data_IF_409258539844
#
_entry.id   IF_409258539844
#
_cell.length_a   1.000
_cell.length_b   1.000
_cell.length_c   1.000
_cell.angle_alpha   90.00
_cell.angle_beta   90.00
_cell.angle_gamma   90.00
#
_symmetry.space_group_name_H-M   'P 1'
#
loop_
_entity.id
_entity.type
_entity.pdbx_description
1 polymer ?
#
# COMPACT_ATOMS: atom_id res chain seq x y z
N UNK A 1 28.74 19.82 13.17
CA UNK A 1 29.45 18.65 14.14
C UNK A 1 28.34 17.51 14.42
N UNK A 2 26.92 18.00 15.43
CA UNK A 2 25.78 17.27 16.13
C UNK A 2 25.14 16.26 14.76
N UNK A 3 24.71 17.13 13.55
CA UNK A 3 24.34 15.91 12.56
C UNK A 3 25.22 14.79 12.28
N UNK A 4 26.53 15.41 11.88
CA UNK A 4 27.72 13.79 11.79
C UNK A 4 27.49 12.66 12.81
N UNK A 5 27.97 13.41 14.00
CA UNK A 5 27.61 12.67 15.65
C UNK A 5 26.53 11.61 15.49
N UNK A 6 25.02 12.44 15.09
CA UNK A 6 23.65 11.61 15.29
C UNK A 6 23.62 10.28 14.28
N UNK A 7 24.21 10.42 12.85
CA UNK A 7 24.19 9.58 11.77
C UNK A 7 25.14 8.55 12.07
N UNK A 8 26.36 9.21 12.83
CA UNK A 8 27.30 7.56 13.23
C UNK A 8 26.74 6.94 14.20
N UNK A 9 26.11 7.35 15.34
CA UNK A 9 25.21 6.65 16.46
C UNK A 9 24.43 5.76 15.88
N UNK A 10 23.16 6.57 15.01
CA UNK A 10 21.91 6.06 14.63
C UNK A 10 21.80 5.00 13.56
N UNK A 11 22.84 5.17 12.44
CA UNK A 11 22.74 4.85 11.24
C UNK A 11 22.55 5.85 10.18
N UNK A 12 22.74 5.30 8.97
CA UNK A 12 22.12 6.64 7.77
C UNK A 12 20.38 6.52 7.57
N UNK A 13 20.01 7.18 6.85
CA UNK A 13 18.37 6.66 6.71
C UNK A 13 18.43 5.58 5.46
N UNK A 14 19.58 5.57 4.80
CA UNK A 14 19.46 4.20 3.61
C UNK A 14 19.46 3.09 3.94
N UNK A 15 20.45 3.14 4.99
CA UNK A 15 20.68 1.53 5.16
C UNK A 15 19.77 1.32 6.51
N UNK A 16 19.13 1.91 7.43
CA UNK A 16 18.77 1.19 8.42
C UNK A 16 17.25 2.34 8.37
N UNK A 17 15.98 1.64 9.23
CA UNK A 17 15.08 1.75 9.17
C UNK A 17 14.67 3.08 10.10
N UNK A 18 13.21 3.44 10.29
CA UNK A 18 13.49 4.36 11.48
C UNK A 18 13.80 4.12 12.90
N UNK A 19 12.68 2.87 13.15
CA UNK A 19 12.83 1.87 14.42
C UNK A 19 14.27 1.13 14.80
N UNK A 20 14.90 0.80 13.72
CA UNK A 20 16.56 0.65 13.76
C UNK A 20 17.65 1.67 15.09
N UNK A 21 16.99 2.62 13.88
CA UNK A 21 17.80 3.58 14.20
C UNK A 21 17.47 4.56 15.32
N UNK A 22 16.12 4.55 16.13
CA UNK A 22 16.06 4.76 17.46
C UNK A 22 16.44 3.60 18.40
N UNK A 23 16.24 2.57 18.27
CA UNK A 23 16.47 1.42 18.94
C UNK A 23 18.55 1.57 19.13
N UNK A 24 19.03 1.58 17.86
CA UNK A 24 20.67 2.31 18.59
C UNK A 24 21.00 3.22 18.92
N UNK A 25 19.78 4.13 18.61
CA UNK A 25 19.99 5.82 19.68
C UNK A 25 20.08 5.30 21.06
N UNK A 26 18.98 4.38 21.33
CA UNK A 26 18.47 4.08 22.71
C UNK A 26 19.60 3.03 23.86
N UNK A 27 20.19 1.77 22.34
CA UNK A 27 20.97 1.44 23.11
C UNK A 27 22.41 1.89 23.50
N UNK A 28 22.63 3.09 22.65
CA UNK A 28 24.21 3.72 23.12
C UNK A 28 23.67 4.82 24.16
N UNK A 29 22.57 5.48 24.18
CA UNK A 29 22.16 6.27 25.36
C UNK A 29 22.11 5.49 26.62
N UNK A 30 21.57 4.38 26.13
CA UNK A 30 21.50 3.73 27.68
C UNK A 30 22.63 3.58 28.67
N UNK A 31 23.21 2.77 27.22
CA UNK A 31 24.69 2.38 27.59
C UNK A 31 25.46 3.41 28.38
N UNK A 32 25.21 4.84 27.67
CA UNK A 32 26.04 5.77 27.87
C UNK A 32 26.20 6.50 29.66
N UNK A 33 24.24 6.33 30.22
CA UNK A 33 24.16 6.72 31.05
C UNK A 33 23.93 6.01 31.93
N UNK A 34 23.91 4.65 32.15
CA UNK A 34 24.34 3.35 32.70
C UNK A 34 25.56 2.94 33.24
N UNK A 35 26.85 3.64 32.08
CA UNK A 35 28.04 4.07 32.18
C UNK A 35 28.29 5.03 33.37
N UNK A 36 27.79 5.94 33.44
CA UNK A 36 27.55 7.42 34.19
C UNK A 36 27.15 6.82 35.51
N UNK A 37 26.07 6.18 35.71
CA UNK A 37 25.26 5.87 36.71
C UNK A 37 26.18 4.76 37.45
N UNK A 38 27.54 3.66 36.72
CA UNK A 38 27.91 2.90 37.19
C UNK A 38 28.85 3.90 38.29
N UNK A 39 29.76 5.26 37.55
CA UNK A 39 31.00 5.57 38.10
C UNK A 39 30.37 6.20 39.63
N UNK A 40 29.00 6.75 39.54
CA UNK A 40 28.04 7.36 40.52
C UNK A 40 28.40 6.77 42.01
N UNK A 41 27.63 5.45 41.42
CA UNK A 41 27.23 4.06 42.00
C UNK A 41 28.59 3.99 43.05
N UNK A 42 29.36 3.90 42.14
CA UNK A 42 30.80 3.42 42.66
C UNK A 42 31.12 4.51 44.01
N UNK A 43 31.31 5.68 43.22
CA UNK A 43 31.69 6.26 44.21
C UNK A 43 30.43 6.80 45.43
N UNK A 44 29.80 6.78 45.53
CA UNK A 44 28.89 6.56 46.43
C UNK A 44 28.56 5.45 47.35
N UNK A 45 29.20 4.39 46.96
CA UNK A 45 29.54 3.40 47.87
C UNK A 45 28.67 2.42 48.26
N UNK A 46 27.99 2.04 46.80
CA UNK A 46 26.96 1.49 46.89
C UNK A 46 27.01 -0.28 46.48
N UNK A 47 26.51 -0.97 46.95
CA UNK A 47 27.18 -2.36 47.52
C UNK A 47 27.89 -3.31 46.11
N UNK A 48 28.67 -4.29 46.43
CA UNK A 48 29.22 -5.12 44.80
C UNK A 48 28.31 -5.58 44.20
N UNK A 49 27.02 -5.96 44.80
CA UNK A 49 26.11 -5.97 43.34
C UNK A 49 25.35 -5.44 42.68
N UNK A 50 24.97 -4.09 43.17
CA UNK A 50 24.61 -3.02 42.46
C UNK A 50 25.55 -2.35 41.28
N UNK A 51 27.08 -2.33 41.02
CA UNK A 51 28.62 -2.44 40.80
C UNK A 51 28.31 -3.70 39.50
N UNK A 52 27.82 -5.03 39.64
CA UNK A 52 27.72 -5.70 39.36
C UNK A 52 26.60 -5.82 38.03
N UNK A 53 25.66 -5.74 38.58
CA UNK A 53 24.39 -5.37 37.63
C UNK A 53 24.11 -4.18 36.44
N UNK A 54 25.21 -3.04 37.05
CA UNK A 54 25.51 -2.18 36.26
C UNK A 54 26.25 -2.25 34.97
N UNK A 55 27.52 -3.28 35.12
CA UNK A 55 28.05 -3.53 34.50
C UNK A 55 27.72 -4.91 33.08
N UNK A 56 26.88 -5.26 33.75
CA UNK A 56 26.27 -6.50 32.63
C UNK A 56 25.17 -5.70 32.12
N UNK A 57 24.39 -4.61 32.71
CA UNK A 57 23.92 -3.87 31.91
C UNK A 57 24.35 -2.90 30.22
N UNK A 58 25.89 -2.53 31.45
CA UNK A 58 26.60 -2.02 30.01
C UNK A 58 27.34 -2.99 29.13
N UNK A 59 27.66 -3.97 29.60
CA UNK A 59 28.32 -5.10 28.24
C UNK A 59 27.12 -5.86 27.34
N UNK A 60 25.43 -5.63 28.24
CA UNK A 60 24.48 -6.08 27.33
C UNK A 60 24.28 -4.83 26.19
N UNK A 61 24.21 -3.11 26.35
CA UNK A 61 24.22 -2.33 25.70
C UNK A 61 25.05 -2.08 24.96
N UNK A 62 26.14 -2.53 25.01
CA UNK A 62 26.90 -2.68 23.81
C UNK A 62 26.93 -3.56 22.70
N UNK A 63 26.62 -5.01 23.01
CA UNK A 63 26.31 -6.12 22.56
C UNK A 63 25.05 -5.58 21.41
N UNK A 64 24.00 -4.91 22.02
CA UNK A 64 22.77 -5.11 21.36
C UNK A 64 23.03 -3.98 20.31
N UNK A 65 23.51 -2.88 20.63
CA UNK A 65 24.68 -1.49 20.04
C UNK A 65 25.42 -2.37 19.07
N UNK A 66 26.32 -3.18 19.10
CA UNK A 66 27.25 -3.78 17.85
C UNK A 66 26.37 -4.64 16.99
N UNK A 67 25.34 -5.75 17.97
CA UNK A 67 24.70 -6.62 16.70
C UNK A 67 23.35 -5.56 15.85
N UNK A 68 23.20 -4.85 16.31
CA UNK A 68 22.36 -4.24 15.70
C UNK A 68 22.48 -3.03 14.63
N UNK A 69 23.29 -2.25 14.78
CA UNK A 69 24.58 -1.10 14.23
C UNK A 69 25.57 -1.57 13.05
N UNK A 70 26.29 -2.59 13.64
CA UNK A 70 27.28 -2.94 13.57
C UNK A 70 27.02 -4.27 12.52
N UNK A 71 26.60 -5.09 13.00
CA UNK A 71 26.12 -6.44 12.06
C UNK A 71 24.68 -5.83 11.02
N UNK A 72 24.26 -4.90 11.61
CA UNK A 72 22.62 -5.06 10.82
C UNK A 72 21.72 -5.78 11.20
N UNK A 73 21.74 -6.56 11.73
CA UNK A 73 20.84 -7.97 12.60
C UNK A 73 20.36 -7.17 13.73
N UNK A 74 18.82 -6.84 13.03
CA UNK A 74 17.84 -6.35 13.94
C UNK A 74 16.45 -6.81 13.41
N UNK A 75 15.65 -7.15 14.56
CA UNK A 75 14.14 -8.05 14.28
C UNK A 75 13.65 -7.68 15.97
N UNK A 76 12.56 -7.75 15.47
CA UNK A 76 11.41 -6.92 16.63
C UNK A 76 11.74 -7.69 17.86
N UNK A 77 12.32 -8.81 17.79
CA UNK A 77 12.60 -10.21 18.93
C UNK A 77 13.43 -9.67 19.46
N UNK A 78 14.95 -8.99 19.70
CA UNK A 78 15.62 -8.00 20.12
C UNK A 78 14.95 -6.91 21.15
N UNK A 79 14.25 -6.30 20.89
CA UNK A 79 13.33 -5.53 22.03
C UNK A 79 12.88 -5.99 22.97
N UNK A 80 12.33 -7.06 22.47
CA UNK A 80 11.63 -8.31 23.86
C UNK A 80 12.36 -8.82 24.84
N UNK A 81 13.73 -9.19 24.03
CA UNK A 81 14.72 -9.93 25.13
C UNK A 81 15.44 -8.57 25.86
N UNK A 82 15.48 -7.36 25.05
CA UNK A 82 16.19 -6.07 25.51
C UNK A 82 15.11 -5.32 26.86
N UNK A 83 14.20 -5.66 26.83
CA UNK A 83 13.06 -5.73 27.85
C UNK A 83 13.13 -6.53 28.87
N UNK A 84 13.36 -7.83 28.86
CA UNK A 84 13.30 -8.95 29.65
C UNK A 84 14.61 -8.75 30.42
N UNK A 85 15.59 -8.32 29.77
CA UNK A 85 17.15 -8.55 30.68
C UNK A 85 17.18 -7.34 31.48
N UNK A 86 16.67 -6.07 30.83
CA UNK A 86 16.75 -4.97 31.86
C UNK A 86 16.11 -4.81 33.02
N UNK A 87 15.00 -5.85 32.73
CA UNK A 87 13.62 -5.70 33.97
C UNK A 87 14.50 -6.85 34.96
N UNK A 88 15.14 -8.07 34.87
CA UNK A 88 15.71 -8.92 35.33
C UNK A 88 17.00 -8.17 36.60
N UNK A 89 17.52 -7.40 35.37
CA UNK A 89 18.68 -6.75 36.55
C UNK A 89 18.61 -5.60 37.29
N UNK A 90 17.24 -5.16 37.03
CA UNK A 90 16.58 -3.81 37.61
C UNK A 90 15.80 -4.86 39.35
N UNK A 91 15.17 -5.75 38.71
CA UNK A 91 14.97 -6.82 39.76
C UNK A 91 15.86 -7.30 40.86
N UNK A 92 16.90 -7.30 40.32
CA UNK A 92 17.93 -7.73 40.73
C UNK A 92 18.45 -6.68 41.82
N UNK A 93 18.51 -5.77 41.01
CA UNK A 93 19.19 -4.11 41.51
C UNK A 93 18.05 -3.46 43.02
N UNK A 94 16.88 -4.08 42.48
CA UNK A 94 15.83 -3.75 43.69
C UNK A 94 16.54 -4.06 45.04
N UNK A 95 17.21 -5.69 45.48
CA UNK A 95 16.91 -6.39 46.88
C UNK A 95 18.32 -5.42 47.33
N UNK A 96 19.60 -4.54 46.42
CA UNK A 96 20.50 -4.11 47.19
C UNK A 96 20.34 -2.48 46.80
N UNK A 97 19.07 -2.04 46.92
CA UNK A 97 18.75 -0.43 46.66
C UNK A 97 17.39 -0.47 47.64
N UNK A 98 17.24 -0.73 48.78
CA UNK A 98 16.23 -0.08 49.60
C UNK A 98 15.03 -0.78 49.02
N UNK A 99 14.61 -1.37 48.21
CA UNK A 99 13.39 -1.91 48.05
C UNK A 99 12.82 -1.03 47.38
N UNK A 100 11.14 -1.01 47.94
CA UNK A 100 10.56 0.69 47.82
C UNK A 100 10.96 1.95 47.64
N UNK A 101 11.72 1.92 49.24
CA UNK A 101 12.02 2.74 49.32
C UNK A 101 13.43 3.64 48.73
N UNK A 102 13.70 2.71 47.57
CA UNK A 102 14.76 3.02 46.61
C UNK A 102 14.33 3.89 45.32
N UNK A 103 15.03 3.90 44.30
CA UNK A 103 15.16 4.41 43.20
C UNK A 103 14.73 3.25 42.05
N UNK A 104 14.79 2.52 42.42
CA UNK A 104 14.23 1.28 41.16
C UNK A 104 13.14 1.42 40.56
N UNK A 105 11.86 1.79 41.39
CA UNK A 105 10.79 2.01 40.55
C UNK A 105 10.96 3.03 39.59
N UNK A 106 11.64 4.39 40.01
CA UNK A 106 11.99 5.63 39.06
C UNK A 106 12.62 4.91 37.80
N UNK A 107 13.50 4.28 37.88
CA UNK A 107 14.61 3.70 36.86
C UNK A 107 13.50 2.76 35.93
N UNK A 108 12.33 1.86 36.50
CA UNK A 108 11.56 1.25 35.90
C UNK A 108 10.70 1.66 34.83
N UNK A 109 9.96 2.94 35.76
CA UNK A 109 9.09 4.19 34.65
C UNK A 109 9.89 4.34 33.85
N UNK A 110 11.46 5.24 33.84
CA UNK A 110 12.04 6.05 32.77
C UNK A 110 12.39 4.78 31.57
N UNK A 111 12.56 3.39 32.06
CA UNK A 111 12.44 2.09 30.91
C UNK A 111 11.77 2.02 30.49
N UNK A 112 10.23 2.04 31.24
CA UNK A 112 8.71 1.68 30.30
C UNK A 112 8.80 2.60 29.48
N UNK A 113 9.09 4.04 29.22
CA UNK A 113 8.61 5.28 29.13
C UNK A 113 9.46 5.13 27.55
N UNK A 114 10.81 4.73 27.54
CA UNK A 114 11.14 4.40 26.52
C UNK A 114 11.25 3.17 25.78
N UNK A 115 10.90 2.02 26.34
CA UNK A 115 10.79 0.84 25.27
C UNK A 115 9.45 1.34 24.94
N UNK A 116 8.65 1.86 25.23
CA UNK A 116 7.14 2.38 24.69
C UNK A 116 7.48 2.97 23.18
N UNK A 117 8.24 4.11 23.41
CA UNK A 117 8.79 4.92 22.20
C UNK A 117 9.59 4.24 21.48
N UNK A 118 9.95 3.16 21.14
CA UNK A 118 10.88 1.84 20.68
C UNK A 118 10.35 0.60 20.35
N UNK A 119 9.10 0.57 21.09
CA UNK A 119 8.58 -0.85 20.34
C UNK A 119 7.10 -0.76 19.46
N UNK A 120 7.28 -1.51 18.53
CA UNK A 120 6.12 -1.70 17.54
C UNK A 120 4.46 -1.74 18.51
N UNK A 121 3.42 -1.15 18.23
CA UNK A 121 2.15 -1.67 18.29
C UNK A 121 1.99 -2.73 18.55
N UNK A 122 2.19 -3.38 18.48
CA UNK A 122 2.01 -5.21 18.08
C UNK A 122 3.10 -5.59 19.79
N UNK A 123 3.90 -4.96 20.11
CA UNK A 123 5.09 -5.27 20.83
C UNK A 123 4.54 -4.50 22.60
N UNK A 124 4.00 -3.18 22.53
CA UNK A 124 3.26 -2.74 23.08
C UNK A 124 2.82 -2.99 24.66
N UNK A 125 1.96 -4.12 24.69
CA UNK A 125 0.83 -4.34 25.36
C UNK A 125 2.01 -5.77 26.27
N UNK A 126 2.94 -6.51 25.27
CA UNK A 126 3.54 -7.42 25.96
C UNK A 126 4.93 -6.64 26.93
N UNK A 127 5.18 -5.30 26.47
CA UNK A 127 6.14 -4.55 27.38
C UNK A 127 5.65 -4.49 28.09
N UNK A 128 3.96 -3.72 28.43
CA UNK A 128 3.15 -3.08 29.65
C UNK A 128 3.36 -4.48 30.34
N UNK A 129 2.85 -5.50 30.17
CA UNK A 129 3.01 -6.57 30.84
C UNK A 129 3.97 -6.91 31.30
N UNK A 130 5.10 -7.43 30.92
CA UNK A 130 6.58 -7.33 31.67
C UNK A 130 6.49 -6.08 32.89
N UNK A 131 6.39 -5.74 32.70
CA UNK A 131 6.87 -3.89 33.37
C UNK A 131 5.95 -4.04 34.94
N UNK A 132 4.55 -4.04 34.32
CA UNK A 132 3.69 -4.38 35.37
C UNK A 132 3.65 -5.98 36.40
N UNK A 133 4.02 -7.04 35.65
CA UNK A 133 4.61 -8.06 36.46
C UNK A 133 5.35 -7.89 37.04
N UNK A 134 6.74 -7.54 36.84
CA UNK A 134 7.84 -7.22 36.97
C UNK A 134 7.64 -6.40 38.87
N UNK A 135 6.86 -5.10 38.54
CA UNK A 135 6.64 -4.28 39.62
C UNK A 135 5.59 -4.86 40.44
N UNK A 136 4.77 -5.79 40.21
CA UNK A 136 3.82 -6.55 41.36
C UNK A 136 4.44 -7.65 42.00
N UNK A 137 5.58 -8.53 41.45
CA UNK A 137 5.99 -9.41 42.04
C UNK A 137 7.56 -8.72 43.04
N UNK A 138 7.61 -7.62 42.70
CA UNK A 138 8.70 -7.15 43.41
C UNK A 138 8.19 -6.37 44.88
N UNK A 139 7.21 -5.83 44.93
CA UNK A 139 6.58 -5.07 46.24
C UNK A 139 5.31 -6.35 46.91
N UNK A 140 5.33 -7.16 45.87
CA UNK A 140 4.54 -8.59 46.93
C UNK A 140 5.79 -9.48 47.39
N UNK A 141 7.30 -9.46 46.86
CA UNK A 141 8.64 -9.85 47.65
C UNK A 141 8.74 -8.92 48.58
N UNK A 142 8.17 -7.88 48.97
CA UNK A 142 9.04 -6.66 49.86
C UNK A 142 7.98 -6.68 50.78
N UNK A 143 6.84 -7.18 50.94
CA UNK A 143 5.74 -7.34 51.66
C UNK A 143 6.25 -8.92 52.60
N UNK A 144 6.39 -9.80 51.68
CA UNK A 144 5.99 -11.42 52.09
C UNK A 144 7.67 -11.70 53.26
N UNK A 145 8.51 -11.20 52.03
CA UNK A 145 10.18 -10.93 52.60
C UNK A 145 11.00 -9.80 53.11
N UNK A 146 10.81 -9.23 54.02
CA UNK A 146 11.49 -7.90 54.09
C UNK A 146 12.67 -8.18 54.65
N UNK A 147 13.27 -9.38 55.35
CA UNK A 147 14.38 -9.49 55.93
C UNK A 147 15.81 -9.81 54.23
N UNK A 148 15.24 -10.01 53.35
CA UNK A 148 15.90 -9.78 51.34
C UNK A 148 16.35 -8.34 51.11
N UNK A 149 15.55 -7.41 51.56
CA UNK A 149 16.04 -6.13 51.26
C UNK A 149 16.99 -5.03 52.15
N UNK A 150 18.13 -5.01 51.47
CA UNK A 150 19.19 -4.32 52.22
C UNK A 150 18.64 -2.54 51.60
N UNK A 151 18.49 -2.19 53.45
CA UNK A 151 18.15 -0.48 53.79
C UNK A 151 19.43 0.32 53.22
N UNK A 152 19.03 1.49 52.91
CA UNK A 152 20.07 2.81 53.52
C UNK A 152 20.53 2.79 54.59
N UNK A 153 22.21 2.94 54.56
CA UNK A 153 23.00 2.89 55.65
C UNK A 153 22.90 3.83 56.53
N UNK A 154 22.18 5.49 55.73
CA UNK A 154 21.68 6.51 55.80
C UNK A 154 21.07 7.56 55.44
N UNK A 155 20.41 8.75 55.76
CA UNK A 155 19.47 9.16 54.80
C UNK A 155 20.33 10.26 53.76
N UNK A 156 21.47 10.64 54.34
CA UNK A 156 21.93 11.48 52.95
C UNK A 156 22.38 10.53 51.81
N UNK A 157 22.74 9.47 52.05
CA UNK A 157 23.19 8.68 50.99
C UNK A 157 21.50 8.49 50.26
N UNK A 158 20.13 8.17 50.73
CA UNK A 158 18.80 8.29 50.17
C UNK A 158 18.68 9.14 49.51
N UNK A 159 18.60 10.26 50.48
CA UNK A 159 18.28 11.64 49.56
C UNK A 159 19.15 11.96 48.34
N UNK A 160 21.11 11.52 48.16
CA UNK A 160 21.87 11.66 47.24
C UNK A 160 21.58 10.56 45.72
N UNK A 161 20.93 9.45 46.45
CA UNK A 161 20.95 8.65 45.17
C UNK A 161 19.27 8.96 44.35
N UNK A 162 18.46 9.56 45.66
CA UNK A 162 17.15 9.86 44.71
C UNK A 162 17.38 11.06 43.83
N UNK A 163 18.14 11.79 44.42
CA UNK A 163 18.48 13.53 43.77
C UNK A 163 19.42 13.10 42.11
N UNK A 164 19.94 12.32 42.46
CA UNK A 164 21.17 11.81 41.54
C UNK A 164 19.99 11.37 40.17
N UNK A 165 19.48 9.89 40.59
CA UNK A 165 18.79 9.38 39.80
C UNK A 165 17.83 10.31 39.07
N UNK A 166 17.18 11.61 40.06
CA UNK A 166 15.96 12.34 39.19
C UNK A 166 16.83 13.29 38.35
N UNK A 167 17.95 13.95 38.96
CA UNK A 167 18.82 14.77 37.07
C UNK A 167 19.19 13.86 36.71
N UNK A 168 19.41 12.52 36.40
CA UNK A 168 19.80 11.34 35.27
C UNK A 168 18.79 10.70 34.18
N UNK A 169 17.32 10.72 35.15
CA UNK A 169 16.57 10.93 34.04
C UNK A 169 16.08 11.79 33.25
N UNK A 170 15.75 12.98 33.51
CA UNK A 170 15.54 14.09 33.39
C UNK A 170 16.26 14.52 32.29
N UNK A 171 17.62 14.52 32.10
CA UNK A 171 18.51 14.36 31.04
C UNK A 171 18.46 13.19 30.10
N UNK A 172 17.89 11.81 30.84
CA UNK A 172 18.18 10.61 29.69
C UNK A 172 17.04 11.36 28.56
N UNK A 173 15.72 11.27 29.42
CA UNK A 173 14.15 11.41 28.75
C UNK A 173 14.53 12.63 27.88
N UNK A 174 14.99 13.39 28.22
CA UNK A 174 15.28 14.93 27.19
C UNK A 174 15.80 14.95 26.39
N UNK A 175 17.03 14.02 26.39
CA UNK A 175 17.86 13.79 24.80
C UNK A 175 17.18 12.92 24.35
N UNK A 176 16.85 11.63 24.99
CA UNK A 176 16.00 10.49 23.68
C UNK A 176 14.46 11.36 22.83
N UNK A 177 13.91 12.02 23.61
CA UNK A 177 12.95 12.45 23.15
C UNK A 177 13.17 13.69 22.18
N UNK A 178 14.83 14.34 22.53
CA UNK A 178 15.19 15.39 21.47
C UNK A 178 15.48 14.72 20.07
N UNK A 179 16.04 13.34 20.14
CA UNK A 179 16.83 12.75 19.06
C UNK A 179 15.77 12.37 18.42
N UNK A 180 14.80 11.73 19.40
CA UNK A 180 13.91 10.91 18.30
C UNK A 180 12.73 11.95 17.98
N UNK A 181 12.12 13.10 17.77
CA UNK A 181 11.51 13.99 17.57
C UNK A 181 12.28 14.63 16.33
N UNK A 182 13.69 15.05 16.31
CA UNK A 182 14.62 15.23 15.11
C UNK A 182 14.39 14.10 14.51
N UNK A 183 14.64 12.79 14.57
CA UNK A 183 14.25 11.94 13.53
C UNK A 183 13.19 12.11 12.69
N UNK A 184 11.98 11.82 13.77
CA UNK A 184 10.63 11.77 12.81
C UNK A 184 10.47 13.11 12.50
N UNK A 185 10.97 13.87 12.61
CA UNK A 185 10.68 15.54 11.52
C UNK A 185 11.48 15.70 10.35
N UNK A 186 12.52 14.43 10.57
CA UNK A 186 13.18 14.35 9.13
C UNK A 186 13.03 13.32 8.16
N UNK A 187 12.27 12.05 8.94
CA UNK A 187 11.48 11.51 7.85
C UNK A 187 10.15 12.01 7.69
N UNK A 188 9.31 12.53 8.48
CA UNK A 188 7.96 13.20 7.61
C UNK A 188 8.38 14.25 6.56
N UNK A 189 9.52 15.22 6.70
CA UNK A 189 9.81 16.09 5.27
C UNK A 189 10.43 15.01 4.34
N UNK A 190 10.94 13.85 4.41
CA UNK A 190 10.74 13.07 3.02
C UNK A 190 9.66 12.60 2.67
N UNK A 191 8.78 12.22 3.58
CA UNK A 191 7.49 11.59 3.16
C UNK A 191 6.67 12.23 2.52
N UNK A 192 6.69 14.01 2.46
CA UNK A 192 5.69 15.14 2.19
C UNK A 192 6.61 15.00 0.94
N UNK A 193 7.94 15.09 0.66
CA UNK A 193 8.55 15.44 -0.85
C UNK A 193 8.36 14.65 -1.50
N UNK A 194 7.99 13.05 -1.02
CA UNK A 194 7.88 12.36 -2.09
C UNK A 194 6.30 12.10 -1.99
N UNK A 195 5.31 12.55 -1.36
CA UNK A 195 4.01 12.62 -2.08
C UNK A 195 3.62 14.06 -2.66
N UNK A 196 4.25 14.96 -2.45
CA UNK A 196 4.40 16.02 -3.65
C UNK A 196 4.99 15.40 -5.04
N UNK A 197 5.90 15.21 -5.20
CA UNK A 197 6.44 14.19 -6.36
C UNK A 197 5.70 13.31 -6.96
N UNK A 198 5.27 12.29 -6.60
CA UNK A 198 3.93 11.17 -6.46
C UNK A 198 2.60 11.81 -6.58
N UNK A 199 1.93 13.39 -6.15
CA UNK A 199 1.00 13.91 -7.05
C UNK A 199 1.17 14.78 -8.30
N UNK A 200 2.64 15.47 -8.50
CA UNK A 200 2.70 16.00 -9.99
C UNK A 200 2.74 14.59 -10.53
N UNK A 201 2.87 13.76 -10.66
CA UNK A 201 3.38 12.79 -11.63
C UNK A 201 1.74 11.67 -12.01
N UNK A 202 0.58 11.76 -10.75
CA UNK A 202 -0.12 11.85 -10.69
C UNK A 202 -1.46 12.50 -11.77
N UNK A 203 -1.04 13.78 -11.42
CA UNK A 203 -1.87 14.88 -12.83
C UNK A 203 -1.49 15.03 -13.90
N UNK A 204 0.19 14.66 -13.91
CA UNK A 204 0.66 14.67 -15.41
C UNK A 204 -0.07 13.38 -16.44
N UNK A 205 -0.07 12.20 -15.38
CA UNK A 205 -0.94 10.75 -16.10
C UNK A 205 -2.17 11.22 -16.36
N UNK A 206 -2.92 12.15 -15.48
CA UNK A 206 -4.24 12.49 -15.51
C UNK A 206 -4.41 13.61 -16.73
N UNK A 207 -3.46 14.13 -16.77
CA UNK A 207 -3.66 15.37 -17.78
C UNK A 207 -3.70 14.87 -19.49
N UNK A 208 -2.28 13.54 -19.62
CA UNK A 208 -2.13 13.00 -20.65
C UNK A 208 -3.69 11.20 -21.17
N UNK A 209 -4.48 11.00 -19.46
CA UNK A 209 -5.43 10.27 -20.27
C UNK A 209 -6.59 11.26 -20.87
N UNK A 210 -6.56 12.00 -20.32
CA UNK A 210 -7.70 13.43 -20.95
C UNK A 210 -7.50 13.56 -22.18
N UNK A 211 -6.36 13.85 -22.72
CA UNK A 211 -5.57 14.42 -23.48
C UNK A 211 -6.02 12.83 -24.73
N UNK A 212 -5.43 11.55 -24.22
CA UNK A 212 -5.65 10.54 -25.19
C UNK A 212 -7.27 9.94 -25.76
N UNK A 213 -7.88 10.54 -24.55
CA UNK A 213 -9.38 10.09 -24.29
C UNK A 213 -9.88 10.94 -25.41
N UNK A 214 -9.31 12.33 -25.34
CA UNK A 214 -9.85 12.93 -26.54
C UNK A 214 -9.55 12.93 -28.14
N UNK A 215 -8.23 12.62 -28.31
CA UNK A 215 -7.40 11.95 -29.78
C UNK A 215 -8.66 11.02 -30.08
N UNK A 216 -8.64 9.69 -29.19
CA UNK A 216 -9.43 8.91 -29.95
C UNK A 216 -11.27 9.06 -29.98
N UNK A 217 -11.55 9.85 -29.25
CA UNK A 217 -12.75 10.64 -29.56
C UNK A 217 -13.00 11.30 -30.77
N UNK A 218 -11.60 12.01 -31.55
CA UNK A 218 -11.85 12.40 -32.54
C UNK A 218 -10.99 11.45 -33.82
N UNK A 219 -10.73 10.60 -33.52
CA UNK A 219 -10.17 9.33 -34.37
C UNK A 219 -11.79 9.03 -34.95
N UNK A 220 -12.58 8.58 -33.82
CA UNK A 220 -13.43 7.66 -34.06
C UNK A 220 -14.73 8.97 -34.89
N UNK A 221 -14.79 9.87 -34.20
CA UNK A 221 -15.59 10.91 -35.52
C UNK A 221 -15.05 10.80 -37.24
N UNK A 222 -13.56 10.96 -37.18
CA UNK A 222 -13.00 11.44 -38.11
C UNK A 222 -13.24 10.11 -39.20
N UNK A 223 -13.35 8.52 -38.22
CA UNK A 223 -13.86 7.16 -39.08
C UNK A 223 -14.85 7.29 -39.81
N UNK A 224 -15.98 7.83 -38.86
CA UNK A 224 -17.57 7.91 -39.44
C UNK A 224 -17.22 8.80 -40.70
N UNK A 225 -16.94 9.92 -40.98
CA UNK A 225 -16.85 10.63 -41.99
C UNK A 225 -16.16 10.07 -43.11
N UNK A 226 -15.40 9.25 -42.97
CA UNK A 226 -14.39 8.71 -43.86
C UNK A 226 -15.25 7.75 -44.39
N UNK A 227 -15.81 6.87 -43.76
CA UNK A 227 -16.85 5.83 -44.22
C UNK A 227 -18.05 6.27 -44.67
N UNK A 228 -18.55 7.27 -44.37
CA UNK A 228 -19.97 8.66 -45.23
C UNK A 228 -19.42 8.60 -46.27
N UNK A 229 -17.92 9.18 -46.67
CA UNK A 229 -17.44 9.61 -47.56
C UNK A 229 -17.64 8.67 -48.96
N UNK A 230 -17.09 7.12 -48.74
CA UNK A 230 -17.08 6.26 -48.83
C UNK A 230 -18.39 5.88 -49.89
N UNK A 231 -19.17 5.84 -48.97
CA UNK A 231 -20.36 5.22 -49.19
C UNK A 231 -21.18 6.44 -50.08
N UNK A 232 -20.92 6.98 -49.85
CA UNK A 232 -21.47 8.59 -51.21
C UNK A 232 -20.84 7.76 -52.74
N UNK A 233 -19.55 7.94 -52.44
CA UNK A 233 -18.66 7.71 -53.89
C UNK A 233 -19.30 6.17 -54.27
N UNK A 234 -19.15 5.47 -53.82
CA UNK A 234 -20.29 4.30 -54.56
C UNK A 234 -21.44 4.54 -54.75
N UNK A 235 -22.25 5.43 -54.15
CA UNK A 235 -23.30 5.11 -54.54
C UNK A 235 -23.41 6.31 -55.93
N UNK A 236 -22.74 7.11 -55.89
CA UNK A 236 -22.43 8.28 -57.35
C UNK A 236 -21.86 7.11 -58.57
N UNK A 237 -21.01 6.33 -58.11
CA UNK A 237 -20.51 5.44 -59.21
C UNK A 237 -21.46 4.40 -59.52
N UNK A 238 -22.48 3.63 -58.46
CA UNK A 238 -23.34 2.82 -59.09
C UNK A 238 -24.60 3.70 -60.03
N UNK A 239 -24.48 4.73 -59.93
CA UNK A 239 -25.76 5.27 -60.72
C UNK A 239 -25.07 5.91 -62.48
N UNK A 240 -23.66 5.51 -62.11
CA UNK A 240 -23.66 5.82 -63.44
C UNK A 240 -23.02 4.38 -64.29
N UNK A 241 -23.28 3.42 -63.68
CA UNK A 241 -22.79 1.94 -64.57
C UNK A 241 -24.20 1.74 -65.42
N UNK A 242 -24.07 1.19 -66.73
CA UNK A 242 -25.12 0.92 -67.12
C UNK A 242 -25.27 -0.60 -66.95
N UNK A 243 -24.50 -1.36 -66.82
CA UNK A 243 -24.50 -3.01 -66.48
C UNK A 243 -25.08 -3.21 -64.98
N UNK A 244 -26.28 -3.66 -64.90
CA UNK A 244 -27.07 -4.30 -63.98
C UNK A 244 -26.42 -4.59 -62.68
N UNK A 245 -25.76 -5.86 -63.39
CA UNK A 245 -24.85 -6.68 -62.46
C UNK A 245 -23.88 -5.98 -61.80
N UNK A 246 -22.97 -4.93 -62.25
CA UNK A 246 -22.06 -3.97 -61.55
C UNK A 246 -22.91 -3.24 -60.90
N UNK A 247 -24.27 -2.55 -60.82
CA UNK A 247 -24.76 -1.73 -60.58
C UNK A 247 -25.49 -2.23 -58.98
N UNK A 248 -26.05 -3.86 -59.24
CA UNK A 248 -25.96 -4.49 -57.93
C UNK A 248 -24.72 -4.69 -56.71
N UNK A 249 -23.43 -4.79 -57.30
CA UNK A 249 -22.38 -4.91 -56.57
C UNK A 249 -22.02 -4.07 -55.84
N UNK A 250 -22.31 -2.74 -57.16
CA UNK A 250 -21.69 -1.17 -56.11
C UNK A 250 -22.45 -0.93 -54.81
N UNK A 251 -23.98 -1.68 -54.70
CA UNK A 251 -24.51 -1.23 -54.14
C UNK A 251 -24.77 -2.29 -52.83
N UNK A 252 -24.72 -3.17 -53.00
CA UNK A 252 -24.22 -4.41 -51.95
C UNK A 252 -22.80 -4.05 -51.21
N UNK A 253 -21.82 -3.27 -51.67
CA UNK A 253 -20.72 -2.86 -51.31
C UNK A 253 -20.30 -1.30 -51.00
N UNK A 254 -21.84 -0.76 -50.97
CA UNK A 254 -22.02 0.58 -49.81
C UNK A 254 -22.96 0.29 -48.95
N UNK A 255 -24.10 -1.02 -48.81
CA UNK A 255 -24.65 -1.58 -47.91
C UNK A 255 -23.71 -2.13 -46.87
N UNK A 256 -22.68 -2.90 -47.35
CA UNK A 256 -21.69 -3.25 -46.15
C UNK A 256 -20.89 -1.92 -45.61
N UNK A 257 -20.56 -0.76 -46.35
CA UNK A 257 -19.84 0.65 -45.48
C UNK A 257 -20.96 1.08 -44.98
N UNK A 258 -22.13 0.97 -45.29
CA UNK A 258 -23.05 1.73 -44.48
C UNK A 258 -23.18 0.58 -42.72
N UNK A 259 -23.19 -0.46 -43.06
CA UNK A 259 -23.23 -1.24 -41.60
C UNK A 259 -22.46 -1.23 -41.18
N UNK A 260 -20.58 -1.09 -41.20
CA UNK A 260 -19.65 -0.65 -40.88
C UNK A 260 -19.68 0.73 -40.72
N UNK A 261 -20.20 1.62 -40.48
CA UNK A 261 -20.47 2.79 -41.00
C UNK A 261 -20.98 2.64 -39.35
N UNK A 262 -22.21 2.08 -39.43
CA UNK A 262 -23.33 2.34 -37.87
C UNK A 262 -22.95 1.33 -36.97
N UNK A 263 -22.55 0.15 -36.97
CA UNK A 263 -21.35 -0.58 -36.52
C UNK A 263 -20.50 0.46 -35.65
N UNK A 264 -19.33 0.89 -36.26
CA UNK A 264 -18.37 1.96 -35.34
C UNK A 264 -18.83 3.17 -35.03
N UNK A 265 -19.91 3.48 -35.19
CA UNK A 265 -20.64 4.54 -34.13
C UNK A 265 -21.85 4.12 -33.26
N UNK A 266 -22.39 2.66 -33.14
CA UNK A 266 -22.58 2.48 -31.96
C UNK A 266 -21.28 1.96 -30.78
N UNK A 267 -20.47 1.38 -31.21
CA UNK A 267 -19.35 0.62 -30.77
C UNK A 267 -18.87 2.02 -29.37
N UNK A 268 -18.61 3.13 -30.23
CA UNK A 268 -17.78 4.40 -29.51
C UNK A 268 -18.68 5.36 -28.93
N UNK A 269 -19.79 5.30 -29.29
CA UNK A 269 -20.77 6.30 -28.29
C UNK A 269 -20.93 5.99 -26.40
N UNK A 270 -20.88 4.58 -26.54
CA UNK A 270 -20.98 4.42 -24.67
C UNK A 270 -19.44 4.29 -24.16
N UNK A 271 -19.56 5.16 -23.12
CA UNK A 271 -18.13 5.62 -22.87
C UNK A 271 -17.86 4.72 -21.82
N UNK A 272 -18.11 3.35 -22.32
CA UNK A 272 -17.44 2.13 -21.59
C UNK A 272 -16.24 1.49 -22.86
N UNK A 273 -15.28 2.17 -22.72
CA UNK A 273 -14.39 1.99 -24.20
C UNK A 273 -14.23 0.66 -24.30
N UNK A 274 -14.63 -0.54 -23.47
CA UNK A 274 -14.27 -1.89 -23.52
C UNK A 274 -15.32 -2.77 -23.27
N UNK A 275 -16.82 -2.65 -23.97
CA UNK A 275 -17.47 -3.91 -23.75
C UNK A 275 -18.61 -3.26 -24.57
N UNK A 276 -19.44 -3.88 -25.65
CA UNK A 276 -20.72 -3.88 -25.94
C UNK A 276 -21.64 -4.97 -25.65
N UNK A 277 -22.96 -4.54 -25.49
CA UNK A 277 -24.03 -5.48 -25.41
C UNK A 277 -23.83 -6.46 -27.07
N UNK A 278 -23.87 -7.47 -27.27
CA UNK A 278 -23.95 -7.84 -28.25
C UNK A 278 -25.19 -8.68 -28.71
N UNK A 279 -25.82 -8.73 -27.93
CA UNK A 279 -27.18 -8.86 -28.36
C UNK A 279 -27.66 -7.73 -28.95
N UNK A 280 -27.78 -6.61 -28.44
CA UNK A 280 -28.29 -5.45 -28.73
C UNK A 280 -27.76 -4.94 -30.33
N UNK A 281 -26.39 -5.40 -30.43
CA UNK A 281 -25.30 -5.10 -31.72
C UNK A 281 -26.19 -6.30 -32.53
N UNK A 282 -25.91 -7.65 -32.61
CA UNK A 282 -26.53 -8.29 -34.01
C UNK A 282 -28.16 -8.12 -34.26
N UNK A 283 -28.69 -7.57 -32.86
CA UNK A 283 -30.81 -7.07 -33.25
C UNK A 283 -30.53 -6.02 -34.39
N UNK A 284 -29.72 -5.12 -33.83
CA UNK A 284 -29.85 -3.73 -34.86
C UNK A 284 -29.23 -3.86 -36.18
N UNK A 285 -27.93 -4.85 -36.29
CA UNK A 285 -27.44 -5.05 -37.41
C UNK A 285 -28.49 -6.19 -38.63
N UNK A 286 -28.81 -6.95 -37.74
CA UNK A 286 -29.63 -7.69 -38.61
C UNK A 286 -31.05 -7.01 -39.22
N UNK A 287 -31.77 -6.29 -38.24
CA UNK A 287 -32.96 -5.19 -38.70
C UNK A 287 -32.57 -4.36 -39.66
N UNK A 288 -31.37 -3.89 -39.79
CA UNK A 288 -30.87 -3.13 -40.46
C UNK A 288 -30.34 -3.66 -41.91
N UNK A 289 -30.40 -4.76 -42.28
CA UNK A 289 -29.88 -5.34 -43.21
C UNK A 289 -31.16 -6.38 -43.61
N UNK A 290 -32.07 -6.42 -42.81
CA UNK A 290 -33.61 -6.66 -43.79
C UNK A 290 -34.16 -5.91 -44.57
N UNK A 291 -33.97 -3.90 -43.42
CA UNK A 291 -34.83 -3.30 -44.25
C UNK A 291 -33.68 -2.89 -45.88
N UNK A 292 -32.35 -3.02 -45.50
CA UNK A 292 -31.87 -2.65 -46.79
C UNK A 292 -32.03 -3.31 -48.40
N UNK A 293 -32.57 -5.11 -47.83
CA UNK A 293 -32.74 -5.74 -48.46
C UNK A 293 -34.03 -5.88 -49.31
N UNK A 294 -35.18 -5.19 -48.39
CA UNK A 294 -36.59 -4.98 -48.58
C UNK A 294 -37.74 -6.05 -48.04
N UNK A 295 -36.77 -6.38 -46.89
CA UNK A 295 -37.69 -7.59 -46.31
C UNK A 295 -38.19 -6.90 -44.72
N UNK A 296 -39.55 -7.43 -44.26
CA UNK A 296 -39.99 -7.40 -42.94
C UNK A 296 -39.06 -7.29 -41.89
N UNK A 297 -38.98 -6.62 -40.92
CA UNK A 297 -37.86 -6.79 -40.30
C UNK A 297 -38.45 -8.03 -38.95
N UNK A 298 -39.57 -8.38 -38.77
CA UNK A 298 -40.47 -9.65 -37.82
C UNK A 298 -39.63 -11.14 -38.64
N UNK A 299 -39.15 -10.64 -39.41
CA UNK A 299 -39.14 -12.26 -40.32
C UNK A 299 -37.21 -12.60 -39.61
N UNK A 300 -36.87 -12.22 -38.86
CA UNK A 300 -35.50 -12.21 -38.54
C UNK A 300 -35.62 -11.67 -36.54
N UNK A 301 -34.77 -13.30 -35.96
CA UNK A 301 -34.68 -13.46 -34.90
C UNK A 301 -33.10 -13.57 -34.05
N UNK A 302 -33.21 -12.93 -33.42
CA UNK A 302 -31.16 -13.10 -32.91
C UNK A 302 -31.37 -13.91 -31.46
N UNK A 303 -30.57 -14.31 -31.26
CA UNK A 303 -30.50 -14.50 -29.37
C UNK A 303 -28.97 -15.22 -28.95
N UNK A 304 -28.65 -14.84 -28.14
CA UNK A 304 -27.09 -14.41 -27.45
C UNK A 304 -27.54 -15.05 -26.24
N UNK A 305 -26.12 -16.59 -26.13
CA UNK A 305 -26.46 -17.23 -24.84
C UNK A 305 -25.00 -16.79 -24.35
N UNK A 306 -24.80 -15.46 -24.06
CA UNK A 306 -23.49 -15.71 -23.01
C UNK A 306 -23.58 -14.82 -21.58
N UNK A 307 -23.13 -15.00 -20.72
CA UNK A 307 -22.85 -14.89 -19.32
C UNK A 307 -23.62 -13.27 -18.68
N UNK A 308 -22.92 -12.47 -19.89
CA UNK A 308 -23.04 -11.21 -19.50
C UNK A 308 -23.61 -10.23 -20.89
N UNK A 309 -23.77 -10.96 -21.77
CA UNK A 309 -23.82 -10.34 -23.28
C UNK A 309 -23.16 -9.36 -23.96
N UNK A 310 -22.13 -8.98 -22.84
CA UNK A 310 -21.36 -8.43 -23.05
C UNK A 310 -20.13 -8.88 -23.76
N UNK A 311 -19.62 -8.23 -25.09
CA UNK A 311 -18.26 -8.65 -25.63
C UNK A 311 -17.36 -7.63 -26.09
N UNK A 312 -15.81 -8.16 -25.70
CA UNK A 312 -14.79 -6.64 -26.35
C UNK A 312 -14.91 -6.41 -28.11
N UNK A 313 -14.95 -5.06 -28.03
CA UNK A 313 -15.00 -4.30 -29.57
C UNK A 313 -13.77 -5.35 -30.37
N UNK A 314 -13.03 -5.52 -29.94
CA UNK A 314 -12.19 -6.76 -31.19
C UNK A 314 -12.57 -7.97 -31.41
N UNK A 315 -13.69 -8.46 -30.83
CA UNK A 315 -14.64 -9.60 -30.67
C UNK A 315 -15.73 -8.80 -31.01
N UNK A 316 -16.25 -8.07 -31.28
CA UNK A 316 -17.69 -7.97 -31.66
C UNK A 316 -17.55 -7.32 -32.80
N UNK A 317 -16.58 -6.76 -33.67
CA UNK A 317 -16.55 -6.49 -34.99
C UNK A 317 -16.39 -7.22 -36.03
N UNK A 318 -15.36 -8.58 -35.66
CA UNK A 318 -14.96 -9.31 -36.84
C UNK A 318 -16.64 -10.66 -36.88
N UNK A 319 -17.54 -10.60 -35.23
CA UNK A 319 -18.27 -11.14 -35.64
C UNK A 319 -19.68 -10.42 -36.70
N UNK A 320 -19.91 -9.02 -36.52
CA UNK A 320 -20.40 -8.47 -36.98
C UNK A 320 -20.51 -8.52 -38.27
N UNK A 321 -19.44 -8.59 -38.77
CA UNK A 321 -19.25 -8.93 -40.30
C UNK A 321 -19.37 -10.28 -40.97
N UNK A 322 -19.00 -10.74 -39.89
CA UNK A 322 -19.36 -12.57 -40.43
C UNK A 322 -21.12 -12.63 -40.63
N UNK A 323 -21.54 -11.89 -39.60
CA UNK A 323 -23.02 -12.09 -39.49
C UNK A 323 -23.46 -11.16 -40.68
N UNK A 324 -23.17 -9.92 -40.83
CA UNK A 324 -23.91 -9.65 -42.25
C UNK A 324 -23.10 -10.32 -43.72
N UNK A 325 -22.32 -11.15 -43.36
CA UNK A 325 -22.21 -11.91 -45.23
C UNK A 325 -22.96 -12.76 -45.19
N UNK A 326 -23.42 -13.38 -43.78
CA UNK A 326 -24.67 -14.88 -43.99
C UNK A 326 -25.44 -13.90 -44.38
N UNK A 327 -25.96 -13.63 -43.32
CA UNK A 327 -26.99 -12.91 -43.49
C UNK A 327 -27.92 -12.03 -45.18
N UNK A 328 -26.63 -11.55 -45.46
CA UNK A 328 -26.63 -10.65 -46.70
C UNK A 328 -26.60 -11.95 -47.51
N UNK A 329 -25.80 -12.78 -47.84
CA UNK A 329 -26.39 -14.21 -48.73
C UNK A 329 -27.56 -14.78 -48.90
N UNK A 330 -28.32 -15.11 -47.61
CA UNK A 330 -29.42 -15.53 -47.00
C UNK A 330 -31.10 -14.96 -47.58
N UNK A 331 -30.49 -13.88 -47.61
CA UNK A 331 -31.86 -12.26 -48.34
C UNK A 331 -31.74 -12.38 -49.92
N UNK A 332 -30.51 -12.90 -50.19
CA UNK A 332 -30.38 -12.61 -51.67
C UNK A 332 -30.83 -13.95 -52.33
N UNK A 333 -30.06 -15.48 -51.60
CA UNK A 333 -30.40 -16.50 -52.48
C UNK A 333 -31.71 -17.58 -51.93
N UNK A 334 -31.54 -17.45 -50.87
CA UNK A 334 -32.66 -18.21 -50.00
C UNK A 334 -34.51 -17.78 -49.51
N UNK A 335 -34.05 -16.27 -49.39
CA UNK A 335 -35.35 -15.49 -49.23
C UNK A 335 -36.08 -15.69 -50.29
N UNK A 336 -35.81 -15.04 -51.78
CA UNK A 336 -36.27 -15.24 -53.25
C UNK A 336 -36.83 -16.76 -53.29
N UNK A 337 -36.21 -17.47 -52.97
CA UNK A 337 -37.51 -19.00 -53.25
C UNK A 337 -37.83 -19.59 -52.48
N UNK A 338 -37.91 -19.02 -51.04
CA UNK A 338 -39.30 -19.54 -49.92
C UNK A 338 -40.10 -19.14 -49.81
N UNK A 339 -41.24 -19.72 -49.84
CA UNK A 339 -42.40 -19.36 -49.23
C UNK A 339 -42.43 -18.97 -47.60
N UNK A 340 -42.88 -17.94 -47.24
CA UNK A 340 -42.65 -17.17 -45.50
C UNK A 340 -41.27 -18.11 -45.40
N UNK A 341 -40.10 -16.97 -45.51
CA UNK A 341 -39.01 -17.23 -45.05
C UNK A 341 -38.64 -16.56 -43.70
N UNK A 342 -37.80 -17.25 -42.77
CA UNK A 342 -37.33 -16.55 -41.69
C UNK A 342 -35.80 -16.97 -41.23
N UNK A 343 -35.37 -15.88 -40.80
CA UNK A 343 -33.70 -15.99 -40.47
C UNK A 343 -33.70 -15.85 -38.80
N UNK A 344 -32.74 -16.98 -37.97
CA UNK A 344 -32.37 -16.94 -36.85
C UNK A 344 -30.87 -17.23 -36.62
N UNK A 345 -30.88 -16.05 -36.26
CA UNK A 345 -28.56 -15.79 -35.85
C UNK A 345 -28.81 -15.92 -34.20
N UNK A 346 -27.69 -17.28 -33.73
CA UNK A 346 -27.60 -17.93 -33.11
C UNK A 346 -25.50 -17.90 -32.17
N UNK A 347 -25.74 -16.71 -31.05
CA UNK A 347 -24.35 -16.59 -30.97
C UNK A 347 -24.52 -17.42 -29.55
N UNK A 348 -23.37 -18.81 -29.16
CA UNK A 348 -23.03 -19.45 -28.05
C UNK A 348 -21.27 -19.43 -27.67
N UNK A 349 -21.35 -19.40 -26.31
CA UNK A 349 -19.74 -19.33 -25.97
C UNK A 349 -19.07 -20.26 -26.78
#
# INVERSE_FOLDING_TARGET
MLKKLYYTISGNTIAFSFEHRIFNITCFIGTFFTTLGFALNFSLGLGWMVILTSLTGIAYGITQYYLSRIQGKFKAVYIDAYVLLTNLLLGATFFYNSGSEGTVFYTLLVNYCTFMLIGKQSQQLRISIVFITTIIVLLFVEVNFPTLILQYENNAQRISDHATLLVYALLFIGLIIRLFRKDYDNEKATIEYQKEEITKLYEKTAEKNQFIESLVAELHHRTKNNLQVVSSLLALQSKRLADENAQIALEESRNRVDAMALIHQKLYLNNELASVNIQEYLDNLSVSLAQSFGFDTNIVNTSVSLPDKSMDIDRAVPIGLIVNELVSNAFKHAFTTTPKPQLRIRLYE
#
